data_IF_840197510260
#
_entry.id   IF_840197510260
#
_cell.length_a   1.000
_cell.length_b   1.000
_cell.length_c   1.000
_cell.angle_alpha   90.00
_cell.angle_beta   90.00
_cell.angle_gamma   90.00
#
_symmetry.space_group_name_H-M   'P 1'
#
loop_
_entity.id
_entity.type
_entity.pdbx_description
1 polymer ?
#
# COMPACT_ATOMS: atom_id res chain seq x y z
N UNK A 1 9.50 -9.09 22.91
CA UNK A 1 8.82 -9.20 21.89
C UNK A 1 9.81 -9.18 20.62
N UNK A 2 9.82 -10.66 20.30
CA UNK A 2 10.89 -10.77 18.74
C UNK A 2 10.01 -9.81 17.38
N UNK A 3 10.83 -9.09 17.05
CA UNK A 3 11.10 -8.00 16.29
C UNK A 3 10.54 -9.09 15.03
N UNK A 4 9.62 -7.83 14.56
CA UNK A 4 8.70 -8.58 13.02
C UNK A 4 9.97 -8.43 11.79
N UNK A 5 10.60 -9.11 11.64
CA UNK A 5 12.28 -9.71 10.75
C UNK A 5 11.33 -8.75 9.63
N UNK A 6 11.17 -7.82 9.06
CA UNK A 6 10.38 -7.34 7.89
C UNK A 6 11.06 -6.10 7.62
N UNK A 7 11.79 -5.72 6.30
CA UNK A 7 12.78 -5.19 6.16
C UNK A 7 11.94 -3.69 5.49
N UNK A 8 12.41 -2.39 6.46
CA UNK A 8 11.93 -1.08 5.96
C UNK A 8 10.39 -0.87 6.67
N UNK A 9 9.79 -1.97 7.55
CA UNK A 9 8.68 -1.93 8.13
C UNK A 9 8.79 -1.71 10.04
N UNK A 10 8.63 -0.24 10.17
CA UNK A 10 8.30 0.15 11.65
C UNK A 10 7.92 -0.86 12.44
N UNK A 11 8.70 -1.36 13.36
CA UNK A 11 8.26 -2.45 14.40
C UNK A 11 7.14 -1.45 15.24
N UNK A 12 7.35 -0.53 15.58
CA UNK A 12 6.04 0.33 16.43
C UNK A 12 4.69 0.12 16.18
N UNK A 13 4.47 0.24 14.97
CA UNK A 13 3.57 0.16 13.70
C UNK A 13 2.88 -1.39 13.87
N UNK A 14 3.54 -1.98 14.01
CA UNK A 14 3.18 -3.54 14.01
C UNK A 14 2.83 -3.95 15.41
N UNK A 15 3.14 -3.21 16.38
CA UNK A 15 2.78 -3.49 17.79
C UNK A 15 1.33 -2.74 18.47
N UNK A 16 0.89 -2.13 17.42
CA UNK A 16 -0.02 -1.07 17.89
C UNK A 16 -1.78 -1.63 18.13
N UNK A 17 -1.39 -3.14 17.39
CA UNK A 17 -2.39 -3.79 17.90
C UNK A 17 -2.56 -5.40 17.72
N UNK A 18 -3.52 -6.34 18.46
CA UNK A 18 -2.96 -7.61 17.82
C UNK A 18 -3.33 -7.88 16.51
N UNK A 19 -3.99 -7.30 15.82
CA UNK A 19 -4.53 -7.57 14.39
C UNK A 19 -3.30 -7.08 13.34
N UNK A 20 -2.28 -5.98 13.98
CA UNK A 20 -1.58 -5.47 13.50
C UNK A 20 -0.62 -6.49 13.19
N UNK A 21 -0.24 -7.09 14.46
CA UNK A 21 1.04 -7.55 15.03
C UNK A 21 0.73 -9.12 14.40
N UNK A 22 -0.70 -9.61 13.77
CA UNK A 22 -0.94 -10.98 13.24
C UNK A 22 -0.41 -10.55 11.64
N UNK A 23 -1.16 -9.61 10.92
CA UNK A 23 -0.56 -9.43 10.00
C UNK A 23 0.89 -9.23 9.83
N UNK A 24 1.60 -8.02 10.34
CA UNK A 24 3.08 -8.57 10.83
C UNK A 24 3.64 -10.08 10.76
N UNK A 25 3.36 -10.96 11.51
CA UNK A 25 3.77 -12.05 11.64
C UNK A 25 3.49 -13.38 10.26
N UNK A 26 2.42 -13.22 9.69
CA UNK A 26 1.93 -13.31 8.23
C UNK A 26 2.83 -12.74 7.46
N UNK A 27 3.03 -11.68 7.24
CA UNK A 27 4.50 -10.72 6.55
C UNK A 27 5.60 -11.17 6.35
N UNK A 28 5.88 -11.85 7.49
CA UNK A 28 7.36 -11.75 7.77
C UNK A 28 7.64 -13.49 7.27
N UNK A 29 6.10 -14.27 7.43
CA UNK A 29 6.57 -16.01 7.50
C UNK A 29 6.57 -15.74 5.59
N UNK A 30 5.51 -15.09 4.78
CA UNK A 30 5.78 -14.64 3.60
C UNK A 30 6.54 -14.02 3.06
N UNK A 31 7.52 -13.64 3.64
CA UNK A 31 8.93 -12.87 3.24
C UNK A 31 8.47 -11.44 2.69
N UNK A 32 7.32 -10.90 3.05
CA UNK A 32 6.70 -9.62 2.44
C UNK A 32 7.66 -8.29 2.89
N UNK A 33 7.66 -7.10 2.37
CA UNK A 33 8.77 -6.30 2.17
C UNK A 33 8.54 -4.93 1.89
N UNK A 34 8.49 -4.26 2.57
CA UNK A 34 8.28 -2.49 1.97
C UNK A 34 9.53 -2.10 1.81
N UNK A 35 9.18 -0.58 0.62
CA UNK A 35 9.96 0.53 0.50
C UNK A 35 9.58 1.55 0.76
N UNK A 36 10.70 2.47 1.56
CA UNK A 36 10.28 3.73 1.54
C UNK A 36 9.88 4.61 0.09
N UNK A 37 8.67 5.13 0.17
CA UNK A 37 7.89 5.59 -0.89
C UNK A 37 8.53 6.80 -1.61
N UNK A 38 10.44 7.33 -1.24
CA UNK A 38 10.42 8.73 -1.74
C UNK A 38 11.82 7.77 -2.41
N UNK A 39 12.09 6.23 -2.63
CA UNK A 39 12.92 5.95 -2.89
C UNK A 39 12.24 4.65 -4.00
N UNK A 40 11.12 4.96 -4.59
CA UNK A 40 10.45 4.30 -6.08
C UNK A 40 10.67 5.04 -7.23
N UNK A 41 10.58 4.76 -8.02
CA UNK A 41 10.46 5.29 -9.63
C UNK A 41 8.95 5.25 -9.67
N UNK A 42 8.42 6.71 -9.45
CA UNK A 42 7.47 7.03 -9.71
C UNK A 42 7.31 7.48 -11.51
N UNK A 43 6.13 6.37 -12.28
CA UNK A 43 5.95 6.25 -13.51
C UNK A 43 4.98 7.51 -13.82
N UNK A 44 4.66 8.33 -15.13
CA UNK A 44 3.58 8.70 -15.54
C UNK A 44 2.81 8.09 -15.59
N UNK A 45 1.72 9.33 -14.91
CA UNK A 45 0.86 9.17 -14.87
C UNK A 45 -0.01 8.56 -16.75
N UNK A 46 -0.97 7.68 -16.42
CA UNK A 46 -1.11 6.89 -18.01
C UNK A 46 -2.43 8.29 -18.31
N UNK A 47 -2.22 8.94 -19.88
CA UNK A 47 -3.14 9.96 -20.44
C UNK A 47 -4.47 9.70 -20.29
N UNK A 48 -5.16 8.48 -20.30
CA UNK A 48 -6.46 8.09 -19.94
C UNK A 48 -7.13 8.71 -18.42
N UNK A 49 -5.93 8.93 -17.71
CA UNK A 49 -6.05 9.36 -16.21
C UNK A 49 -5.57 10.57 -15.84
N UNK A 50 -5.32 11.45 -16.55
CA UNK A 50 -4.73 12.60 -16.58
C UNK A 50 -6.18 13.87 -16.82
N UNK A 51 -6.79 14.03 -16.00
CA UNK A 51 -7.48 14.66 -15.92
C UNK A 51 -7.28 16.39 -16.04
N UNK A 52 -7.41 17.12 -17.49
CA UNK A 52 -6.31 18.39 -17.26
C UNK A 52 -7.18 19.17 -15.58
N UNK A 53 -8.17 19.25 -15.90
CA UNK A 53 -9.31 19.95 -14.70
C UNK A 53 -9.28 19.46 -13.23
N UNK A 54 -8.07 18.69 -13.04
CA UNK A 54 -7.80 17.89 -11.95
C UNK A 54 -6.44 17.75 -11.39
N UNK A 55 -5.39 18.84 -11.54
CA UNK A 55 -3.91 19.07 -11.20
C UNK A 55 -3.34 18.05 -10.12
N UNK A 56 -4.67 17.69 -9.03
CA UNK A 56 -3.95 16.85 -7.66
C UNK A 56 -3.96 15.64 -8.28
N UNK A 57 -4.69 15.18 -9.38
CA UNK A 57 -4.85 13.64 -9.78
C UNK A 57 -4.12 12.92 -10.42
N UNK A 58 -2.66 13.92 -11.30
CA UNK A 58 -1.54 13.76 -11.85
C UNK A 58 -0.87 14.54 -12.20
N UNK A 59 0.67 14.46 -11.94
CA UNK A 59 1.53 15.38 -12.20
C UNK A 59 3.03 14.66 -11.76
N UNK A 60 4.18 15.49 -12.16
CA UNK A 60 5.72 15.04 -11.35
C UNK A 60 5.61 15.38 -10.13
N UNK A 61 6.04 14.51 -9.28
CA UNK A 61 5.99 14.71 -7.80
C UNK A 61 7.10 15.53 -7.39
N UNK A 62 6.69 16.45 -6.73
CA UNK A 62 7.63 17.52 -6.53
C UNK A 62 8.49 17.86 -4.67
N UNK A 63 9.45 18.64 -4.67
CA UNK A 63 9.93 18.37 -3.67
C UNK A 63 9.41 19.28 -2.83
N UNK A 64 8.78 19.70 -2.18
CA UNK A 64 8.53 21.14 -1.29
C UNK A 64 8.35 20.77 0.39
N UNK A 65 9.23 21.60 0.78
CA UNK A 65 9.61 21.37 2.15
C UNK A 65 10.13 20.34 2.91
N UNK A 66 11.01 20.03 2.37
CA UNK A 66 11.78 18.56 2.54
C UNK A 66 11.26 16.95 2.72
N UNK A 67 9.83 17.51 1.92
CA UNK A 67 8.84 16.19 1.38
C UNK A 67 8.99 16.14 -0.20
N UNK A 68 8.65 15.15 -0.75
CA UNK A 68 8.47 14.47 -1.74
C UNK A 68 6.79 14.51 -1.90
N UNK A 69 5.80 15.32 -2.59
CA UNK A 69 4.75 15.51 -2.65
C UNK A 69 4.02 14.64 -4.10
N UNK A 70 3.70 13.77 -3.76
CA UNK A 70 2.96 12.73 -4.63
C UNK A 70 1.22 13.20 -4.85
N UNK A 71 1.13 13.14 -6.16
CA UNK A 71 -0.56 13.43 -6.89
C UNK A 71 -1.23 11.90 -6.57
N UNK A 72 -2.73 12.15 -6.31
CA UNK A 72 -3.70 11.27 -5.89
C UNK A 72 -3.53 9.34 -6.32
N UNK A 73 -2.74 9.59 -7.91
CA UNK A 73 -3.15 8.40 -8.70
C UNK A 73 -1.75 7.76 -8.12
N UNK A 74 -0.49 8.24 -7.58
CA UNK A 74 0.82 7.79 -7.46
C UNK A 74 0.94 7.46 -5.78
N UNK A 75 0.03 8.14 -4.96
CA UNK A 75 -0.23 7.06 -3.94
C UNK A 75 -1.14 5.57 -3.64
N UNK A 76 -1.90 5.44 -5.17
CA UNK A 76 -2.44 4.01 -5.39
C UNK A 76 -1.06 3.14 -5.84
N UNK A 77 -0.96 2.15 -4.93
CA UNK A 77 0.21 1.19 -5.20
C UNK A 77 0.02 -0.02 -5.48
N UNK A 78 -1.45 -0.25 -6.31
CA UNK A 78 -1.87 -1.62 -6.26
C UNK A 78 -1.22 -2.57 -7.08
N UNK A 79 0.19 -1.88 -7.89
CA UNK A 79 0.61 -2.27 -9.29
C UNK A 79 1.79 -3.46 -8.82
N UNK A 80 2.11 -2.72 -7.65
CA UNK A 80 3.66 -3.09 -6.41
C UNK A 80 3.57 -4.50 -5.86
N UNK A 81 4.35 -5.10 -6.29
CA UNK A 81 4.40 -6.54 -5.70
C UNK A 81 5.16 -6.29 -3.94
N UNK A 82 5.90 -5.01 -3.57
CA UNK A 82 6.48 -4.18 -2.14
C UNK A 82 5.53 -3.22 -2.18
N UNK A 83 5.43 -3.68 -0.81
CA UNK A 83 3.95 -2.45 -0.04
C UNK A 83 4.96 -1.15 -0.17
N UNK A 84 4.62 -0.06 0.52
CA UNK A 84 5.05 1.37 0.55
C UNK A 84 4.90 1.84 1.73
N UNK A 85 6.30 2.21 2.75
CA UNK A 85 5.96 3.00 3.52
C UNK A 85 6.20 4.30 3.41
N UNK A 86 5.50 5.10 3.71
CA UNK A 86 5.38 6.59 4.11
C UNK A 86 5.39 7.18 5.69
N UNK A 87 6.12 7.49 6.36
CA UNK A 87 6.66 8.60 7.59
C UNK A 87 4.94 9.04 8.00
N UNK A 88 4.86 10.02 7.10
CA UNK A 88 3.91 10.46 7.15
C UNK A 88 2.24 10.14 7.12
N UNK A 89 2.15 9.08 7.02
CA UNK A 89 0.76 8.28 7.03
C UNK A 89 0.33 7.74 8.46
N UNK A 90 -0.46 7.78 8.81
CA UNK A 90 -1.21 7.60 10.17
C UNK A 90 -0.90 5.91 10.43
N UNK A 91 -1.05 6.04 11.98
CA UNK A 91 -0.64 5.01 12.65
C UNK A 91 -1.26 3.99 12.05
N UNK A 92 -1.01 2.78 12.00
CA UNK A 92 -1.63 1.43 10.88
C UNK A 92 -1.19 0.70 9.67
N UNK A 93 -0.88 2.33 9.14
CA UNK A 93 -0.75 2.49 7.53
C UNK A 93 0.44 1.15 7.10
N UNK A 94 1.33 0.94 7.96
CA UNK A 94 2.28 -0.19 8.23
C UNK A 94 1.57 -1.45 7.83
N UNK A 95 0.65 -1.57 8.42
CA UNK A 95 -0.07 -3.14 8.83
C UNK A 95 -0.78 -3.27 7.58
N UNK A 96 -1.83 -2.11 6.91
CA UNK A 96 -2.61 -2.24 5.76
C UNK A 96 -1.91 -3.01 4.67
N UNK A 97 -0.52 -1.07 4.49
CA UNK A 97 -0.39 -2.34 3.06
C UNK A 97 0.49 -3.83 3.33
N UNK A 98 0.87 -4.23 4.34
CA UNK A 98 1.43 -5.71 4.71
C UNK A 98 0.16 -6.35 4.01
N UNK A 99 -0.92 -6.11 4.60
CA UNK A 99 -2.25 -6.81 4.75
C UNK A 99 -2.21 -7.10 2.73
N UNK A 100 -2.36 -6.33 2.30
CA UNK A 100 -2.37 -6.01 0.73
C UNK A 100 -1.54 -7.54 0.45
N UNK A 101 -0.27 -7.51 0.75
CA UNK A 101 0.65 -8.63 0.16
C UNK A 101 0.10 -10.06 0.80
N UNK A 102 -0.44 -10.09 1.80
CA UNK A 102 -0.70 -11.18 2.89
C UNK A 102 -2.28 -11.68 2.36
N UNK A 103 -3.16 -10.95 1.88
CA UNK A 103 -4.06 -11.53 1.07
C UNK A 103 -4.27 -11.79 -0.18
N UNK A 104 -3.22 -11.00 -0.92
CA UNK A 104 -2.53 -11.02 -2.38
C UNK A 104 -3.47 -10.73 -3.66
N UNK A 105 -2.59 -11.13 -4.53
CA UNK A 105 -4.26 -10.29 -5.89
C UNK A 105 -4.70 -12.14 -6.60
N UNK A 106 -6.45 -11.24 -6.59
CA UNK A 106 -6.95 -12.42 -7.25
C UNK A 106 -6.94 -12.25 -8.97
N UNK A 107 -6.09 -13.02 -9.77
CA UNK A 107 -5.87 -12.66 -11.29
C UNK A 107 -6.59 -13.83 -11.51
N UNK A 108 -7.33 -13.96 -12.76
CA UNK A 108 -7.55 -15.03 -13.57
C UNK A 108 -8.15 -14.49 -14.96
N UNK A 109 -6.98 -14.75 -15.90
CA UNK A 109 -7.67 -14.63 -17.38
C UNK A 109 -9.05 -14.36 -17.92
N UNK A 110 -9.43 -15.71 -17.59
CA UNK A 110 -11.26 -16.23 -17.82
C UNK A 110 -12.30 -15.75 -16.95
N UNK A 111 -11.76 -14.61 -15.81
CA UNK A 111 -12.66 -14.49 -14.77
C UNK A 111 -13.82 -13.11 -15.06
N UNK A 112 -14.70 -12.77 -14.85
CA UNK A 112 -15.44 -11.55 -14.76
C UNK A 112 -14.93 -10.23 -14.80
N UNK A 113 -15.91 -9.64 -15.37
CA UNK A 113 -15.55 -7.92 -14.91
C UNK A 113 -15.48 -8.23 -13.28
N UNK A 114 -16.96 -8.32 -12.81
CA UNK A 114 -17.28 -8.78 -11.73
C UNK A 114 -16.61 -8.81 -10.64
N UNK A 115 -16.14 -10.31 -11.27
CA UNK A 115 -15.17 -10.59 -9.97
C UNK A 115 -14.07 -9.88 -9.88
N UNK A 116 -13.20 -9.42 -10.91
CA UNK A 116 -12.53 -8.69 -10.35
C UNK A 116 -12.54 -8.06 -9.24
N UNK A 117 -13.91 -7.07 -9.95
CA UNK A 117 -14.12 -5.53 -9.14
C UNK A 117 -14.34 -6.08 -7.33
N UNK A 118 -15.23 -7.56 -7.72
CA UNK A 118 -15.71 -7.90 -6.07
C UNK A 118 -13.88 -8.30 -5.24
N UNK A 119 -12.97 -8.89 -6.55
CA UNK A 119 -11.58 -9.20 -5.72
C UNK A 119 -11.10 -7.81 -5.23
N UNK A 120 -10.95 -6.99 -6.08
CA UNK A 120 -10.16 -5.57 -5.61
C UNK A 120 -10.89 -4.66 -4.77
N UNK A 121 -12.12 -4.89 -4.61
CA UNK A 121 -12.83 -4.23 -3.07
C UNK A 121 -12.31 -5.13 -2.25
N UNK A 122 -12.30 -6.68 -2.12
CA UNK A 122 -12.01 -7.29 -0.50
C UNK A 122 -10.83 -7.15 -0.42
N UNK A 123 -9.64 -6.96 -1.50
CA UNK A 123 -8.36 -6.94 -1.41
C UNK A 123 -7.98 -5.21 -0.37
N UNK A 124 -9.52 -4.82 -0.77
CA UNK A 124 -9.35 -3.20 0.17
C UNK A 124 -9.83 -3.04 1.48
N UNK A 125 -10.92 -4.08 1.51
CA UNK A 125 -11.62 -3.92 2.37
C UNK A 125 -11.23 -4.68 3.84
N UNK A 126 -10.56 -5.53 3.33
CA UNK A 126 -10.04 -6.31 4.45
C UNK A 126 -8.85 -5.64 4.96
N UNK A 127 -7.72 -5.19 4.68
CA UNK A 127 -6.87 -4.15 5.42
C UNK A 127 -7.65 -3.03 5.88
N UNK A 128 -8.80 -2.57 5.18
CA UNK A 128 -9.57 -1.64 6.03
C UNK A 128 -10.27 -1.97 7.20
N UNK A 129 -10.87 -2.80 7.53
CA UNK A 129 -11.44 -3.45 8.24
C UNK A 129 -10.47 -3.52 9.41
N UNK A 130 -9.30 -3.83 9.11
CA UNK A 130 -8.03 -4.64 10.48
C UNK A 130 -7.26 -3.15 11.02
N UNK A 131 -7.86 -2.03 10.25
CA UNK A 131 -6.98 -0.46 10.31
C UNK A 131 -7.76 -0.63 11.84
N UNK A 132 -9.34 -0.74 12.01
CA UNK A 132 -9.80 -0.46 13.33
C UNK A 132 -9.49 -1.14 14.36
N UNK A 133 -9.41 -2.48 14.05
CA UNK A 133 -8.89 -3.56 15.49
C UNK A 133 -7.42 -3.32 15.70
#
# INVERSE_FOLDING_TARGET
>A
MTPFAIPQAPDAELHRSPAAALVGRLAAASSLRLSHFEHRLHLPTPFAWADPDRPDLAGVPTWQGGRLQEHKFQHFRGDNPVGSFHPGHRAKWTAHELCHGVVGFAWAPTATPLFHTLAARLNEVVPVALYYF
#
